data_IF_247579593091
#
_entry.id   IF_247579593091
#
_cell.length_a   1.000
_cell.length_b   1.000
_cell.length_c   1.000
_cell.angle_alpha   90.00
_cell.angle_beta   90.00
_cell.angle_gamma   90.00
#
_symmetry.space_group_name_H-M   'P 1'
#
loop_
_entity.id
_entity.type
_entity.pdbx_description
1 polymer ?
#
# COMPACT_ATOMS: atom_id res chain seq x y z
N UNK A 1 -12.83 19.63 16.46
CA UNK A 1 -12.12 20.84 17.01
C UNK A 1 -11.58 21.69 15.67
N UNK A 2 -10.61 21.14 14.44
CA UNK A 2 -9.89 22.02 13.86
C UNK A 2 -11.35 22.63 12.85
N UNK A 3 -12.64 21.94 12.43
CA UNK A 3 -13.46 22.67 11.49
C UNK A 3 -13.93 23.94 12.55
N UNK A 4 -14.45 23.59 13.95
CA UNK A 4 -15.00 24.53 14.36
C UNK A 4 -14.07 25.60 14.13
N UNK A 5 -13.06 25.63 14.81
CA UNK A 5 -11.77 26.41 15.47
C UNK A 5 -11.66 27.82 14.00
N UNK A 6 -11.67 26.96 12.63
CA UNK A 6 -12.13 27.73 11.52
C UNK A 6 -13.07 27.90 10.97
N UNK A 7 -14.57 27.43 11.29
CA UNK A 7 -15.62 28.19 11.35
C UNK A 7 -15.85 29.51 11.51
N UNK A 8 -15.09 29.31 13.57
CA UNK A 8 -15.51 30.53 14.05
C UNK A 8 -14.01 31.69 13.99
N UNK A 9 -12.86 31.15 13.63
CA UNK A 9 -12.18 32.04 13.43
C UNK A 9 -11.68 32.61 12.23
N UNK A 10 -12.11 32.59 11.22
CA UNK A 10 -11.64 32.49 10.13
C UNK A 10 -10.62 32.45 9.32
N UNK A 11 -10.24 31.90 9.70
CA UNK A 11 -8.78 32.03 9.06
C UNK A 11 -8.96 30.80 7.47
N UNK A 12 -8.32 31.59 6.84
CA UNK A 12 -7.86 30.91 5.22
C UNK A 12 -6.86 31.48 5.09
N UNK A 13 -6.11 30.50 4.52
CA UNK A 13 -4.59 30.03 3.70
C UNK A 13 -4.76 30.97 2.30
N UNK A 14 -4.74 32.28 2.19
CA UNK A 14 -5.37 33.32 0.85
C UNK A 14 -3.76 33.31 -0.21
N UNK A 15 -2.67 33.00 0.09
CA UNK A 15 -1.57 32.98 -0.85
C UNK A 15 -1.10 31.82 -1.28
N UNK A 16 -2.15 30.86 -1.05
CA UNK A 16 -1.84 29.34 -1.98
C UNK A 16 -2.41 29.41 -2.89
N UNK A 17 -2.24 29.48 -4.38
CA UNK A 17 -2.47 29.36 -5.72
C UNK A 17 -3.16 28.06 -6.19
N UNK A 18 -2.85 27.09 -5.37
CA UNK A 18 -3.06 25.61 -5.98
C UNK A 18 -2.68 24.83 -5.00
N UNK A 19 -3.60 24.04 -4.81
CA UNK A 19 -3.59 22.60 -3.77
C UNK A 19 -3.90 21.10 -4.03
N UNK A 20 -2.05 20.75 -3.81
CA UNK A 20 -2.18 19.45 -4.32
C UNK A 20 -2.59 18.84 -2.93
N UNK A 21 -3.55 17.68 -3.15
CA UNK A 21 -4.09 16.70 -2.23
C UNK A 21 -3.58 15.10 -2.79
N UNK A 22 -2.62 14.31 -2.12
CA UNK A 22 -2.44 13.38 -2.36
C UNK A 22 -3.07 11.93 -1.70
N UNK A 23 -3.23 11.04 -1.97
CA UNK A 23 -3.51 9.76 -1.48
C UNK A 23 -5.28 9.99 -0.90
N UNK A 24 -5.84 10.32 -1.65
CA UNK A 24 -7.36 11.16 -1.57
C UNK A 24 -8.38 10.44 -0.69
N UNK A 25 -8.02 8.86 -0.22
CA UNK A 25 -8.58 7.94 0.79
C UNK A 25 -8.50 8.05 2.09
N UNK A 26 -6.93 8.66 2.19
CA UNK A 26 -7.15 8.96 3.58
C UNK A 26 -7.39 9.84 4.64
N UNK A 27 -8.13 10.76 3.92
CA UNK A 27 -9.06 12.09 4.40
C UNK A 27 -10.12 11.60 4.29
N UNK A 28 -10.76 11.91 5.92
CA UNK A 28 -11.89 11.89 5.94
C UNK A 28 -13.45 12.75 5.40
N UNK A 29 -14.18 12.95 5.14
CA UNK A 29 -15.46 13.79 4.50
C UNK A 29 -15.01 15.23 5.16
N UNK A 30 -15.00 15.38 7.02
CA UNK A 30 -14.82 16.18 7.82
C UNK A 30 -13.42 16.83 7.48
N UNK A 31 -12.39 16.03 7.15
CA UNK A 31 -11.06 16.97 6.56
C UNK A 31 -11.36 17.43 5.48
N UNK A 32 -11.69 16.72 4.32
CA UNK A 32 -12.11 17.50 3.38
C UNK A 32 -12.87 19.26 3.33
N UNK A 33 -13.96 19.25 4.17
CA UNK A 33 -14.79 20.75 4.50
C UNK A 33 -13.59 21.26 5.36
N UNK A 34 -12.46 21.04 5.97
CA UNK A 34 -11.75 21.48 6.39
C UNK A 34 -10.49 22.09 5.75
N UNK A 35 -10.12 21.40 4.94
CA UNK A 35 -9.36 21.78 2.95
C UNK A 35 -9.93 22.67 2.61
N UNK A 36 -11.29 22.84 2.58
CA UNK A 36 -12.17 23.48 1.39
C UNK A 36 -12.10 24.87 2.09
N UNK A 37 -12.76 24.58 3.42
CA UNK A 37 -12.67 26.42 4.35
C UNK A 37 -11.17 26.83 4.20
N UNK A 38 -10.02 26.14 4.54
CA UNK A 38 -9.03 27.10 4.57
C UNK A 38 -8.27 27.01 3.65
N UNK A 39 -8.32 26.77 2.38
CA UNK A 39 -8.06 27.19 1.15
C UNK A 39 -9.24 27.07 -0.03
N UNK A 40 -8.82 28.02 -0.24
CA UNK A 40 -10.35 28.98 -1.19
C UNK A 40 -9.47 28.87 -3.03
N UNK A 41 -8.54 28.46 -3.01
CA UNK A 41 -7.78 28.47 -4.24
C UNK A 41 -8.18 27.19 -4.96
N UNK A 42 -7.96 26.93 -6.24
CA UNK A 42 -8.06 25.50 -6.91
C UNK A 42 -7.16 24.36 -6.35
N UNK A 43 -8.00 23.37 -6.50
CA UNK A 43 -7.45 21.85 -5.84
C UNK A 43 -6.95 21.15 -7.10
N UNK A 44 -6.41 20.14 -6.95
CA UNK A 44 -6.32 18.69 -7.36
C UNK A 44 -6.32 17.36 -6.25
N UNK A 45 -6.90 17.01 -6.67
CA UNK A 45 -7.04 15.80 -5.36
C UNK A 45 -6.52 14.73 -6.52
N UNK A 46 -5.86 14.19 -5.83
CA UNK A 46 -4.99 12.62 -6.76
C UNK A 46 -5.19 10.96 -5.57
N UNK A 47 -4.97 9.96 -6.17
CA UNK A 47 -5.49 8.73 -5.06
C UNK A 47 -6.15 7.73 -5.99
N UNK A 48 -5.67 6.14 -5.59
CA UNK A 48 -6.50 5.36 -6.08
C UNK A 48 -7.57 5.00 -5.44
N UNK A 49 -8.72 4.42 -5.67
CA UNK A 49 -10.04 4.36 -5.27
C UNK A 49 -10.04 3.42 -4.75
N UNK A 50 -8.63 2.12 -5.12
CA UNK A 50 -8.64 0.99 -4.54
C UNK A 50 -8.22 0.55 -3.83
N UNK A 51 -6.88 1.52 -2.80
CA UNK A 51 -6.09 1.38 -2.19
C UNK A 51 -6.38 2.15 -0.91
N UNK A 52 -7.58 1.91 0.01
CA UNK A 52 -8.12 1.80 0.92
C UNK A 52 -7.45 1.42 2.11
N UNK A 53 -6.63 1.63 3.17
CA UNK A 53 -6.51 0.95 4.19
C UNK A 53 -6.72 1.63 5.47
N UNK A 54 -7.77 2.80 5.65
CA UNK A 54 -8.14 3.68 6.43
C UNK A 54 -9.84 3.65 6.69
N UNK A 55 -10.01 3.07 7.77
CA UNK A 55 -11.73 2.75 7.56
C UNK A 55 -12.69 3.70 7.80
N UNK A 56 -11.38 4.85 8.14
CA UNK A 56 -12.67 6.45 8.73
C UNK A 56 -12.66 6.88 7.05
N UNK A 57 -11.80 6.62 6.44
CA UNK A 57 -11.05 7.32 5.18
C UNK A 57 -12.44 8.05 3.95
N UNK A 58 -12.37 8.58 2.95
CA UNK A 58 -13.47 8.90 1.80
C UNK A 58 -13.54 7.48 1.19
N UNK A 59 -14.79 6.64 1.09
CA UNK A 59 -14.52 5.67 0.10
C UNK A 59 -15.02 5.67 -1.00
N UNK A 60 -15.39 6.68 -1.39
CA UNK A 60 -15.66 7.01 -3.03
C UNK A 60 -15.52 8.17 -3.23
N UNK A 61 -15.37 8.49 -4.84
CA UNK A 61 -15.03 9.97 -5.52
C UNK A 61 -16.07 10.50 -5.48
N UNK A 62 -17.75 10.38 -5.43
CA UNK A 62 -19.38 11.39 -5.21
C UNK A 62 -18.89 11.69 -4.05
N UNK A 63 -18.45 10.85 -2.63
CA UNK A 63 -18.59 11.40 -1.24
C UNK A 63 -17.51 12.91 -1.32
N UNK A 64 -15.96 12.31 -1.86
CA UNK A 64 -14.87 13.79 -2.40
C UNK A 64 -15.72 14.77 -2.74
N UNK A 65 -16.22 14.24 -3.94
CA UNK A 65 -17.14 15.34 -4.89
C UNK A 65 -18.20 16.03 -4.09
N UNK A 66 -18.93 15.83 -3.15
CA UNK A 66 -19.93 16.00 -2.14
C UNK A 66 -19.13 16.78 -1.32
N UNK A 67 -17.93 16.82 -0.70
CA UNK A 67 -17.40 17.51 0.59
C UNK A 67 -16.91 18.73 -0.20
N UNK A 68 -16.34 18.62 -1.68
CA UNK A 68 -15.60 19.82 -2.31
C UNK A 68 -16.46 20.50 -3.15
N UNK A 69 -17.57 20.31 -3.02
CA UNK A 69 -19.03 20.99 -4.10
C UNK A 69 -18.50 20.80 -5.53
N UNK A 70 -17.43 21.10 -5.98
CA UNK A 70 -17.30 21.68 -7.22
C UNK A 70 -15.89 20.72 -7.99
N UNK A 71 -15.77 19.55 -8.93
CA UNK A 71 -14.68 19.34 -9.16
C UNK A 71 -15.09 18.42 -10.23
N UNK A 72 -14.56 18.02 -11.46
CA UNK A 72 -14.09 17.33 -12.86
C UNK A 72 -13.49 16.27 -12.23
N UNK A 73 -13.79 14.75 -12.23
CA UNK A 73 -13.57 13.37 -12.21
C UNK A 73 -12.66 13.16 -13.46
N UNK A 74 -11.47 12.64 -13.17
CA UNK A 74 -10.93 12.20 -14.40
C UNK A 74 -10.50 10.81 -13.76
N UNK A 75 -10.07 9.37 -14.31
CA UNK A 75 -9.95 8.28 -14.40
C UNK A 75 -8.36 8.32 -15.18
N UNK A 76 -7.48 7.85 -14.30
CA UNK A 76 -6.33 7.13 -14.88
C UNK A 76 -6.12 5.55 -14.89
N UNK A 77 -7.03 5.15 -16.28
CA UNK A 77 -7.12 3.20 -15.96
C UNK A 77 -6.04 2.73 -16.86
N UNK A 78 -4.80 3.33 -16.74
CA UNK A 78 -3.82 2.41 -17.03
C UNK A 78 -2.30 2.72 -16.17
N UNK A 79 -1.89 1.21 -15.96
CA UNK A 79 -1.17 0.72 -14.50
C UNK A 79 0.32 0.99 -15.34
N UNK A 80 1.22 1.34 -15.04
CA UNK A 80 2.45 1.29 -15.81
C UNK A 80 3.94 1.07 -14.60
N UNK A 81 3.29 0.54 -13.48
CA UNK A 81 4.31 0.61 -12.12
C UNK A 81 4.64 -1.24 -12.17
N UNK A 82 3.57 -1.95 -12.08
CA UNK A 82 3.76 -3.49 -12.17
C UNK A 82 3.76 -4.02 -13.81
N UNK A 83 3.83 -5.54 -13.70
CA UNK A 83 3.96 -6.69 -14.75
C UNK A 83 2.40 -6.83 -15.24
N UNK A 84 2.15 -7.38 -16.01
CA UNK A 84 0.85 -7.46 -16.11
C UNK A 84 0.47 -8.51 -15.11
N UNK A 85 1.33 -10.05 -14.94
CA UNK A 85 1.17 -10.61 -13.79
C UNK A 85 0.56 -10.45 -12.72
N UNK A 86 1.87 -9.65 -11.73
CA UNK A 86 1.25 -8.81 -10.95
C UNK A 86 -0.24 -8.06 -10.88
N UNK A 87 -0.37 -7.11 -12.01
CA UNK A 87 -1.94 -6.95 -11.73
C UNK A 87 -2.86 -8.11 -11.94
N UNK A 88 -2.71 -8.60 -12.65
CA UNK A 88 -3.81 -9.78 -13.06
C UNK A 88 -4.11 -10.57 -11.38
N UNK A 89 -2.61 -10.70 -11.30
CA UNK A 89 -2.73 -11.52 -9.54
C UNK A 89 -3.67 -10.49 -8.52
N UNK A 90 -3.10 -8.84 -8.46
CA UNK A 90 -3.93 -8.29 -7.21
C UNK A 90 -5.21 -8.23 -8.26
N UNK A 91 -6.23 -8.25 -9.26
CA UNK A 91 -7.28 -8.18 -9.67
C UNK A 91 -7.73 -9.66 -8.72
N UNK A 92 -7.39 -10.83 -8.44
CA UNK A 92 -7.74 -11.49 -8.28
C UNK A 92 -8.30 -11.45 -6.43
N UNK A 93 -7.36 -10.33 -5.79
CA UNK A 93 -7.81 -10.29 -4.60
C UNK A 93 -8.98 -8.93 -4.54
N UNK A 94 -8.90 -8.18 -5.45
CA UNK A 94 -9.60 -6.68 -5.35
C UNK A 94 -10.04 -6.33 -6.97
N UNK A 95 -10.87 -6.76 -7.44
CA UNK A 95 -11.56 -6.19 -8.69
C UNK A 95 -11.16 -4.86 -9.05
N UNK A 96 -11.05 -4.02 -9.82
CA UNK A 96 -11.13 -2.94 -10.61
C UNK A 96 -11.14 -3.10 -11.85
N UNK A 97 -12.29 -2.49 -12.59
CA UNK A 97 -12.72 -2.95 -13.78
C UNK A 97 -11.95 -2.05 -14.79
N UNK A 98 -11.53 -0.85 -14.15
CA UNK A 98 -11.13 0.21 -14.38
C UNK A 98 -9.73 0.52 -15.11
N UNK A 99 -9.15 -0.45 -14.29
CA UNK A 99 -7.61 -0.96 -14.31
C UNK A 99 -6.99 -1.47 -15.66
N UNK A 100 -6.38 -0.80 -16.40
CA UNK A 100 -6.13 -1.19 -18.00
C UNK A 100 -4.16 -1.86 -17.51
N UNK A 101 -3.89 -3.07 -17.67
CA UNK A 101 -1.94 -3.11 -17.31
C UNK A 101 -1.56 -2.51 -18.53
N UNK A 102 -0.66 -2.44 -18.60
CA UNK A 102 0.09 -1.71 -19.85
C UNK A 102 0.87 -2.97 -19.87
N UNK A 103 1.33 -3.60 -21.35
CA UNK A 103 1.87 -4.80 -22.11
C UNK A 103 3.17 -4.52 -21.15
N UNK A 104 3.87 -5.31 -20.05
CA UNK A 104 5.20 -5.09 -19.60
C UNK A 104 4.91 -6.58 -18.76
N UNK A 105 5.41 -7.60 -19.27
CA UNK A 105 5.69 -8.54 -18.88
C UNK A 105 6.80 -9.43 -17.99
N UNK A 106 6.45 -9.91 -16.78
CA UNK A 106 7.36 -10.39 -15.96
C UNK A 106 7.06 -11.77 -15.49
N UNK A 107 7.53 -12.21 -13.97
CA UNK A 107 7.66 -13.17 -13.32
C UNK A 107 5.75 -13.87 -13.04
N UNK A 108 5.41 -14.89 -12.87
CA UNK A 108 4.41 -15.37 -12.33
C UNK A 108 4.30 -14.45 -11.21
N UNK A 109 3.07 -14.02 -10.12
CA UNK A 109 3.74 -14.00 -8.27
C UNK A 109 3.40 -15.87 -8.28
N UNK A 110 4.41 -16.03 -7.41
CA UNK A 110 4.79 -17.21 -5.91
C UNK A 110 4.22 -17.14 -5.24
N UNK A 111 3.12 -18.14 -5.00
CA UNK A 111 2.26 -18.44 -3.71
C UNK A 111 3.37 -19.52 -3.28
N UNK A 112 4.02 -19.89 -1.97
CA UNK A 112 4.97 -20.71 -1.13
C UNK A 112 4.09 -21.52 -0.21
N UNK A 113 3.74 -22.57 0.30
CA UNK A 113 3.36 -23.19 1.44
C UNK A 113 4.75 -23.63 1.98
N UNK A 114 4.60 -23.51 3.08
CA UNK A 114 5.28 -24.26 4.75
C UNK A 114 4.88 -25.21 5.24
N UNK A 115 5.15 -26.12 5.75
CA UNK A 115 4.53 -26.79 7.22
C UNK A 115 4.57 -25.82 8.30
N UNK A 116 5.12 -25.25 8.38
CA UNK A 116 5.75 -24.42 9.86
C UNK A 116 6.38 -23.04 9.56
N UNK A 117 6.49 -22.51 10.73
CA UNK A 117 7.28 -20.86 10.76
C UNK A 117 8.29 -21.25 10.39
N UNK A 118 9.46 -22.12 10.81
CA UNK A 118 10.66 -22.17 10.88
C UNK A 118 10.80 -22.29 9.50
N UNK A 119 10.55 -23.51 8.57
CA UNK A 119 10.72 -23.46 7.02
C UNK A 119 10.40 -22.33 6.48
N UNK A 120 9.33 -21.38 6.74
CA UNK A 120 8.96 -20.61 5.86
C UNK A 120 9.90 -19.24 6.21
N UNK A 121 10.16 -19.11 7.34
CA UNK A 121 11.36 -18.34 7.93
C UNK A 121 12.91 -18.50 7.22
N UNK A 122 13.02 -19.83 6.95
CA UNK A 122 14.15 -20.24 6.53
C UNK A 122 13.95 -19.75 4.75
N UNK A 123 12.99 -20.14 4.14
CA UNK A 123 12.77 -20.15 2.93
C UNK A 123 12.90 -18.02 2.81
N UNK A 124 12.68 -17.51 3.40
CA UNK A 124 12.53 -15.78 3.40
C UNK A 124 13.97 -15.69 3.07
N UNK A 125 15.04 -16.37 4.02
CA UNK A 125 16.22 -16.10 4.14
C UNK A 125 17.00 -16.16 2.69
N UNK A 126 16.57 -17.79 2.04
CA UNK A 126 16.76 -18.17 0.36
C UNK A 126 16.72 -17.04 -0.48
N UNK A 127 15.03 -16.34 -0.53
CA UNK A 127 14.36 -15.20 -1.29
C UNK A 127 15.56 -14.32 -0.95
N UNK A 128 15.80 -13.91 0.26
CA UNK A 128 16.73 -12.03 0.56
C UNK A 128 18.15 -12.74 -0.32
N UNK A 129 18.71 -13.58 -0.07
CA UNK A 129 19.97 -14.51 -1.06
C UNK A 129 19.64 -14.25 -2.28
N UNK A 130 18.78 -15.17 -3.10
CA UNK A 130 18.28 -14.63 -4.43
C UNK A 130 18.19 -13.22 -4.79
N UNK A 131 17.69 -12.38 -4.26
CA UNK A 131 17.59 -11.25 -4.37
C UNK A 131 19.20 -10.29 -4.11
N UNK A 132 19.78 -10.83 -3.40
CA UNK A 132 21.06 -10.51 -3.37
C UNK A 132 21.88 -10.31 -4.35
N UNK A 133 21.81 -11.76 -5.07
CA UNK A 133 22.18 -12.19 -6.72
C UNK A 133 21.72 -11.30 -7.50
N UNK A 134 20.50 -10.80 -7.65
CA UNK A 134 19.60 -10.28 -8.46
C UNK A 134 20.61 -9.00 -9.17
N UNK A 135 19.87 -8.57 -10.27
CA UNK A 135 20.01 -6.84 -10.33
C UNK A 135 19.07 -5.66 -9.86
N UNK A 136 18.59 -6.53 -9.12
CA UNK A 136 17.32 -5.56 -8.29
C UNK A 136 18.07 -4.67 -7.27
N UNK A 137 17.43 -3.44 -7.13
CA UNK A 137 17.98 -2.25 -5.82
C UNK A 137 17.26 -2.20 -4.76
N UNK A 138 16.26 -2.39 -5.03
CA UNK A 138 14.95 -2.95 -3.10
C UNK A 138 14.16 -4.12 -3.45
N UNK A 139 14.12 -4.26 -2.33
CA UNK A 139 13.40 -5.71 -2.01
C UNK A 139 12.61 -5.10 -0.45
N UNK A 140 11.15 -5.30 -0.93
CA UNK A 140 10.15 -5.07 0.35
C UNK A 140 9.82 -6.19 0.79
N UNK A 141 9.94 -6.76 2.30
CA UNK A 141 9.00 -7.26 2.70
C UNK A 141 8.07 -6.55 3.72
N UNK A 142 6.93 -7.06 2.96
CA UNK A 142 5.63 -6.50 3.98
C UNK A 142 5.12 -7.05 4.60
N UNK A 143 4.77 -6.67 5.91
CA UNK A 143 4.16 -7.85 6.80
C UNK A 143 2.73 -6.67 6.97
N UNK A 144 1.63 -7.56 7.50
CA UNK A 144 0.28 -6.56 7.33
C UNK A 144 0.62 -5.92 8.47
N UNK A 145 0.70 -6.18 9.97
CA UNK A 145 1.06 -5.22 10.78
C UNK A 145 2.47 -4.77 11.48
N UNK A 146 2.42 -3.44 11.89
CA UNK A 146 4.24 -3.08 12.05
C UNK A 146 4.36 -3.95 13.54
N UNK A 147 4.09 -4.60 14.16
CA UNK A 147 4.30 -5.61 15.25
C UNK A 147 4.84 -6.62 14.50
N UNK A 148 4.30 -7.56 13.55
CA UNK A 148 4.79 -8.50 12.23
C UNK A 148 5.90 -8.63 11.66
N UNK A 149 6.12 -7.08 11.56
CA UNK A 149 7.47 -6.54 10.45
C UNK A 149 8.07 -6.20 11.32
N UNK A 150 8.04 -6.03 13.13
CA UNK A 150 9.06 -5.90 13.97
C UNK A 150 9.76 -7.18 14.24
N UNK A 151 8.99 -8.12 14.45
CA UNK A 151 9.08 -9.52 14.83
C UNK A 151 9.47 -10.67 13.24
N UNK A 152 9.45 -10.12 12.71
CA UNK A 152 10.00 -10.90 11.15
C UNK A 152 10.96 -10.27 11.51
N UNK A 153 11.88 -8.65 11.31
CA UNK A 153 13.33 -8.12 11.39
C UNK A 153 14.32 -8.94 12.51
N UNK A 154 13.63 -9.12 13.83
CA UNK A 154 13.93 -9.87 15.03
C UNK A 154 14.50 -11.20 14.81
N UNK A 155 13.13 -12.06 13.90
CA UNK A 155 13.97 -13.71 13.39
C UNK A 155 14.56 -13.47 12.30
N UNK A 156 14.86 -12.59 10.92
CA UNK A 156 15.67 -12.44 10.77
C UNK A 156 17.18 -12.27 10.67
N UNK A 157 17.34 -11.31 11.74
CA UNK A 157 18.69 -11.30 12.06
C UNK A 157 19.65 -11.05 11.06
N UNK A 158 19.35 -10.04 9.58
CA UNK A 158 20.09 -10.92 8.59
C UNK A 158 20.72 -9.10 8.64
N UNK A 159 21.91 -8.43 8.57
CA UNK A 159 22.77 -7.42 8.58
C UNK A 159 22.09 -6.46 7.36
N UNK A 160 22.08 -5.43 7.38
CA UNK A 160 21.92 -4.63 6.27
C UNK A 160 20.28 -4.76 5.80
N UNK A 161 19.52 -5.10 7.01
CA UNK A 161 17.76 -4.87 6.92
C UNK A 161 17.55 -3.76 7.50
N UNK A 162 16.59 -2.40 6.89
CA UNK A 162 15.99 -1.45 7.00
C UNK A 162 14.71 -1.65 7.45
N UNK A 163 14.55 -2.09 9.15
CA UNK A 163 13.20 -1.62 9.60
C UNK A 163 12.10 -0.66 9.33
N UNK A 164 11.23 0.00 8.62
CA UNK A 164 10.69 1.17 8.64
C UNK A 164 9.51 1.06 9.68
N UNK A 165 9.47 1.90 10.43
CA UNK A 165 8.29 2.11 11.35
C UNK A 165 7.56 3.75 11.10
N UNK A 166 6.58 4.00 11.90
CA UNK A 166 6.14 5.00 11.83
C UNK A 166 7.06 6.39 12.19
N UNK A 167 8.09 6.16 13.12
CA UNK A 167 9.28 7.10 13.49
C UNK A 167 10.50 7.24 12.65
N UNK A 168 10.45 6.64 11.45
CA UNK A 168 11.62 6.56 10.40
C UNK A 168 11.45 7.65 9.78
N UNK A 169 12.89 8.12 9.75
CA UNK A 169 12.95 9.55 8.91
C UNK A 169 13.22 9.68 7.73
N UNK A 170 13.43 8.61 7.13
CA UNK A 170 13.98 8.62 5.50
C UNK A 170 13.86 7.26 5.28
N UNK A 171 13.65 7.07 3.75
CA UNK A 171 13.62 6.21 3.25
C UNK A 171 15.19 5.43 2.79
N UNK A 172 15.75 4.33 3.11
CA UNK A 172 16.89 3.99 2.33
C UNK A 172 16.49 2.84 1.43
N UNK A 173 17.25 2.82 0.68
CA UNK A 173 17.46 1.52 -0.65
C UNK A 173 17.82 -0.02 0.05
N UNK A 174 17.19 -1.04 -0.51
CA UNK A 174 18.53 -1.98 -0.07
C UNK A 174 16.71 -3.11 -0.01
N UNK A 175 17.12 -3.66 1.10
CA UNK A 175 15.95 -5.00 2.30
C UNK A 175 15.53 -4.23 3.13
N UNK A 176 14.20 -4.05 2.96
CA UNK A 176 13.09 -3.20 3.85
C UNK A 176 12.53 -4.08 4.57
N UNK A 177 11.99 -4.08 5.51
CA UNK A 177 10.86 -4.67 6.46
C UNK A 177 10.06 -3.39 6.99
N UNK A 178 8.57 -3.52 6.69
CA UNK A 178 7.77 -2.61 6.76
C UNK A 178 5.93 -3.26 6.70
N UNK A 179 5.25 -2.40 7.03
CA UNK A 179 4.05 -2.85 7.52
C UNK A 179 3.65 -2.17 6.15
N UNK A 180 2.37 -2.77 5.98
CA UNK A 180 1.12 -2.72 4.61
C UNK A 180 0.95 -1.47 4.45
N UNK A 181 0.39 -0.88 6.13
CA UNK A 181 -0.30 0.18 5.80
C UNK A 181 0.94 1.37 5.57
N UNK A 182 2.25 1.26 5.72
CA UNK A 182 3.47 2.35 5.98
C UNK A 182 3.81 1.96 4.31
N UNK A 183 3.75 0.82 3.69
CA UNK A 183 4.30 0.73 2.52
C UNK A 183 3.62 1.77 1.52
N UNK A 184 2.31 1.85 1.80
CA UNK A 184 1.71 2.58 1.07
C UNK A 184 2.35 4.12 0.09
N UNK A 185 2.16 4.32 -1.29
CA UNK A 185 3.22 5.21 -1.54
C UNK A 185 4.64 4.49 -1.95
N UNK A 186 5.29 3.48 -1.16
CA UNK A 186 6.16 3.19 -1.73
C UNK A 186 6.34 1.91 -2.96
N UNK A 187 7.66 1.67 -3.25
CA UNK A 187 7.86 0.91 -4.89
C UNK A 187 8.80 -0.14 -4.22
N UNK A 188 8.91 -1.29 -5.01
CA UNK A 188 9.98 -2.39 -5.10
C UNK A 188 10.24 -2.82 -5.92
N UNK A 189 11.33 -3.33 -6.32
CA UNK A 189 11.63 -4.03 -7.39
C UNK A 189 11.02 -5.62 -7.51
N UNK A 190 11.30 -6.31 -6.16
CA UNK A 190 10.55 -6.94 -5.57
C UNK A 190 10.16 -7.37 -4.41
N UNK A 191 8.82 -8.20 -3.97
CA UNK A 191 8.42 -7.92 -2.84
C UNK A 191 8.36 -9.47 -2.37
N UNK A 192 8.29 -9.39 -1.20
CA UNK A 192 7.81 -10.95 0.01
C UNK A 192 6.81 -10.23 0.32
N UNK A 193 5.92 -11.01 0.65
CA UNK A 193 4.58 -10.75 1.88
C UNK A 193 4.93 -12.09 2.36
N UNK A 194 5.41 -12.06 4.00
CA UNK A 194 5.00 -13.09 4.66
C UNK A 194 4.08 -13.58 5.23
N UNK A 195 3.22 -14.74 5.54
CA UNK A 195 2.24 -15.21 6.69
C UNK A 195 1.02 -14.83 5.89
N UNK A 196 0.64 -15.15 4.52
CA UNK A 196 -0.43 -15.43 4.10
C UNK A 196 -1.42 -16.21 4.11
N UNK A 197 -1.87 -16.62 5.45
CA UNK A 197 -2.53 -17.79 5.60
C UNK A 197 -4.29 -16.88 6.43
N UNK A 198 -5.39 -17.76 6.24
CA UNK A 198 -6.60 -17.37 6.70
C UNK A 198 -7.04 -16.78 7.83
N UNK A 199 -6.16 -17.48 8.50
CA UNK A 199 -5.90 -16.71 10.25
C UNK A 199 -5.79 -14.78 10.12
N UNK A 200 -4.40 -15.19 9.34
CA UNK A 200 -3.97 -13.77 9.59
C UNK A 200 -4.74 -12.46 8.25
N UNK A 201 -5.30 -12.88 7.30
CA UNK A 201 -6.07 -12.19 6.08
C UNK A 201 -7.29 -12.77 5.90
N UNK A 202 -8.49 -12.41 6.70
CA UNK A 202 -9.55 -12.75 6.37
C UNK A 202 -11.15 -11.67 6.78
N UNK A 203 -10.26 -10.51 6.64
CA UNK A 203 -11.17 -9.54 6.81
C UNK A 203 -11.15 -8.68 5.96
N UNK A 204 -12.27 -8.16 5.24
CA UNK A 204 -11.95 -6.87 4.12
C UNK A 204 -10.93 -5.59 4.61
N UNK A 205 -10.49 -5.27 5.78
CA UNK A 205 -9.73 -4.76 5.84
C UNK A 205 -8.28 -5.09 5.38
N UNK A 206 -8.37 -6.50 5.83
CA UNK A 206 -7.05 -7.53 5.81
C UNK A 206 -6.96 -7.67 4.04
N UNK A 207 -7.82 -7.65 3.58
CA UNK A 207 -8.31 -7.72 1.71
C UNK A 207 -7.44 -6.65 0.99
N UNK A 208 -7.88 -5.22 1.63
CA UNK A 208 -7.31 -4.01 1.68
C UNK A 208 -5.77 -3.97 1.71
N UNK A 209 -5.48 -4.61 2.83
CA UNK A 209 -4.12 -4.38 3.12
C UNK A 209 -3.12 -5.17 2.33
N UNK A 210 -3.53 -6.80 2.05
CA UNK A 210 -3.11 -7.69 0.89
C UNK A 210 -2.83 -7.10 -0.25
N UNK A 211 -3.76 -6.30 -0.79
CA UNK A 211 -4.14 -5.59 -2.38
C UNK A 211 -3.26 -4.42 -2.27
N UNK A 212 -2.81 -3.58 -1.75
CA UNK A 212 -1.67 -2.15 -1.21
C UNK A 212 -0.32 -3.44 -1.47
N UNK A 213 -0.11 -4.38 -0.30
CA UNK A 213 1.27 -4.75 -0.44
C UNK A 213 1.74 -5.37 -1.91
N UNK A 214 0.37 -6.11 -2.49
CA UNK A 214 0.52 -6.87 -3.68
C UNK A 214 1.15 -5.85 -4.82
N UNK A 215 0.06 -4.46 -4.68
CA UNK A 215 0.62 -3.38 -5.51
C UNK A 215 1.66 -2.78 -5.28
N UNK A 216 2.78 -2.95 -4.61
CA UNK A 216 4.36 -2.41 -4.48
C UNK A 216 5.09 -3.16 -5.00
N UNK A 217 4.86 -4.35 -5.84
CA UNK A 217 6.00 -4.96 -6.66
C UNK A 217 6.02 -4.40 -7.89
N UNK A 218 7.05 -4.02 -8.37
CA UNK A 218 7.50 -3.83 -9.88
C UNK A 218 7.35 -5.03 -10.69
N UNK A 219 8.40 -5.88 -10.32
CA UNK A 219 9.07 -7.04 -10.87
C UNK A 219 8.65 -8.62 -10.82
N UNK A 220 8.69 -8.56 -9.15
CA UNK A 220 8.79 -9.89 -8.30
C UNK A 220 8.10 -9.78 -7.31
N UNK A 221 6.84 -10.86 -7.29
CA UNK A 221 6.23 -10.67 -5.97
C UNK A 221 6.39 -12.51 -5.39
N UNK A 222 6.59 -12.71 -4.11
CA UNK A 222 6.34 -13.70 -3.67
C UNK A 222 5.65 -13.69 -2.40
N UNK A 223 4.73 -14.74 -2.22
CA UNK A 223 3.89 -14.26 -1.20
C UNK A 223 4.31 -15.69 -0.08
N UNK A 224 4.55 -15.92 1.13
CA UNK A 224 4.74 -16.73 1.42
C UNK A 224 3.54 -17.40 3.07
N UNK A 225 3.34 -18.54 3.44
CA UNK A 225 2.28 -19.02 4.34
C UNK A 225 3.05 -20.24 4.90
N UNK A 226 2.46 -20.20 6.12
CA UNK A 226 2.54 -21.63 7.02
C UNK A 226 1.40 -22.32 7.50
N UNK A 227 0.97 -23.35 7.46
CA UNK A 227 0.05 -24.41 7.86
C UNK A 227 -1.13 -24.88 6.63
N UNK A 228 -1.95 -24.78 6.72
CA UNK A 228 -3.12 -25.86 5.81
C UNK A 228 -3.47 -25.19 4.69
N UNK A 229 -4.03 -23.80 4.95
CA UNK A 229 -4.83 -22.77 3.93
C UNK A 229 -3.68 -21.40 4.06
N UNK A 230 -4.23 -21.21 2.96
CA UNK A 230 -3.51 -19.62 2.75
C UNK A 230 -4.75 -18.64 2.48
N UNK A 231 -4.93 -17.72 3.20
CA UNK A 231 -6.07 -16.69 2.69
C UNK A 231 -7.01 -16.99 1.54
N UNK A 232 -8.17 -16.78 1.90
CA UNK A 232 -9.17 -16.68 0.75
C UNK A 232 -9.23 -15.55 -0.03
N UNK A 233 -8.74 -14.67 -0.04
CA UNK A 233 -8.61 -13.72 -1.16
C UNK A 233 -7.61 -13.73 -2.62
N UNK A 234 -6.55 -15.27 -2.29
CA UNK A 234 -5.98 -15.75 -3.34
C UNK A 234 -5.88 -17.08 -3.99
#
# INVERSE_FOLDING_TARGET
MAYLHIALDGGTKNDVKHLLVDEMKDYSPIQYKVIQKLFPCRKTVLGDASQSVNPYGSSTTDMIQKALVTGEVMKLCKSYRSTCEITDFAQKIRINTDLEPVARHGEKPKVLQFNNEKEELSAIKELIVTYQASAYKSLGIICKTESQAREMADKLQIPDINFLSSQSSAFVQGIVIISAHMAKGLEFDEVIIPQVDDRNYHSEIDRSMLYVAVTRAMHRLTLTYSGTKHTPFI
#
